data_IF_800924922959
#
_entry.id   IF_800924922959
#
_cell.length_a   1.000
_cell.length_b   1.000
_cell.length_c   1.000
_cell.angle_alpha   90.00
_cell.angle_beta   90.00
_cell.angle_gamma   90.00
#
_symmetry.space_group_name_H-M   'P 1'
#
loop_
_entity.id
_entity.type
_entity.pdbx_description
1 polymer ?
#
# COMPACT_ATOMS: atom_id res chain seq x y z
N UNK A 1 -47.82 -4.97 57.13
CA UNK A 1 -47.63 -5.97 56.38
C UNK A 1 -46.41 -5.60 55.77
N UNK A 2 -45.07 -5.76 56.36
CA UNK A 2 -44.33 -5.48 55.54
C UNK A 2 -43.49 -6.41 54.44
N UNK A 3 -43.37 -5.79 53.35
CA UNK A 3 -42.92 -6.61 52.12
C UNK A 3 -41.46 -6.67 52.30
N UNK A 4 -41.13 -7.78 52.39
CA UNK A 4 -39.81 -8.81 51.84
C UNK A 4 -38.96 -7.78 50.83
N UNK A 5 -38.20 -7.15 51.20
CA UNK A 5 -37.09 -6.99 49.86
C UNK A 5 -35.57 -7.43 49.99
N UNK A 6 -35.68 -8.66 48.92
CA UNK A 6 -34.96 -9.88 49.21
C UNK A 6 -33.98 -8.98 47.80
N UNK A 7 -33.43 -8.30 48.06
CA UNK A 7 -32.40 -8.33 47.29
C UNK A 7 -31.49 -9.10 46.92
N UNK A 8 -31.75 -9.86 45.31
CA UNK A 8 -30.39 -10.70 44.39
C UNK A 8 -29.35 -10.95 45.22
N UNK A 9 -28.37 -11.66 46.30
CA UNK A 9 -26.89 -11.39 46.63
C UNK A 9 -25.94 -11.25 45.17
N UNK A 10 -25.29 -10.32 45.09
CA UNK A 10 -24.77 -9.64 43.93
C UNK A 10 -23.27 -10.30 44.70
N UNK A 11 -22.99 -11.34 44.38
CA UNK A 11 -21.90 -11.94 44.76
C UNK A 11 -21.62 -13.09 44.06
N UNK A 12 -21.75 -13.39 42.43
CA UNK A 12 -20.64 -14.25 41.55
C UNK A 12 -19.87 -13.21 40.78
N UNK A 13 -19.12 -12.50 41.00
CA UNK A 13 -18.29 -11.07 40.13
C UNK A 13 -16.97 -12.20 39.99
N UNK A 14 -16.87 -13.18 40.18
CA UNK A 14 -14.90 -13.77 40.18
C UNK A 14 -14.76 -14.42 39.84
N UNK A 15 -14.17 -15.65 39.21
CA UNK A 15 -14.06 -16.75 38.45
C UNK A 15 -13.22 -16.55 37.66
N UNK A 16 -11.81 -16.15 37.63
CA UNK A 16 -11.28 -16.04 36.45
C UNK A 16 -10.95 -15.14 34.96
N UNK A 17 -11.10 -14.01 35.29
CA UNK A 17 -10.72 -12.84 35.16
C UNK A 17 -8.77 -12.64 34.20
N UNK A 18 -8.25 -12.82 35.24
CA UNK A 18 -6.81 -13.58 34.83
C UNK A 18 -6.78 -14.11 32.98
N UNK A 19 -7.41 -15.34 33.10
CA UNK A 19 -6.88 -15.88 31.77
C UNK A 19 -7.93 -15.26 30.72
N UNK A 20 -8.20 -14.32 30.62
CA UNK A 20 -8.68 -13.48 29.67
C UNK A 20 -8.33 -12.76 29.18
N UNK A 21 -7.28 -11.73 30.36
CA UNK A 21 -6.16 -10.62 30.13
C UNK A 21 -5.28 -10.90 29.16
N UNK A 22 -4.63 -12.31 29.85
CA UNK A 22 -3.41 -12.52 28.88
C UNK A 22 -3.49 -12.27 26.89
N UNK A 23 -4.96 -13.39 26.53
CA UNK A 23 -4.83 -13.09 25.42
C UNK A 23 -5.48 -11.45 24.71
N UNK A 24 -5.93 -11.24 25.58
CA UNK A 24 -6.62 -9.57 25.15
C UNK A 24 -5.07 -8.73 25.13
N UNK A 25 -4.05 -8.55 26.20
CA UNK A 25 -2.59 -8.18 26.10
C UNK A 25 -1.97 -8.52 25.06
N UNK A 26 -2.09 -9.71 24.66
CA UNK A 26 -1.03 -10.25 23.64
C UNK A 26 -1.58 -9.69 21.97
N UNK A 27 -3.19 -9.59 21.59
CA UNK A 27 -3.71 -9.02 21.02
C UNK A 27 -3.23 -7.31 20.66
N UNK A 28 -3.25 -6.98 21.86
CA UNK A 28 -3.05 -5.48 22.04
C UNK A 28 -1.14 -5.29 21.38
N UNK A 29 -0.66 -6.27 21.98
CA UNK A 29 0.72 -6.01 22.00
C UNK A 29 1.13 -5.97 20.52
N UNK A 30 0.42 -7.07 20.20
CA UNK A 30 0.93 -7.58 18.59
C UNK A 30 0.28 -6.73 17.89
N UNK A 31 -0.66 -5.91 17.80
CA UNK A 31 -1.41 -4.88 17.05
C UNK A 31 -0.36 -3.54 16.95
N UNK A 32 0.22 -3.25 18.09
CA UNK A 32 1.31 -2.54 18.85
C UNK A 32 2.33 -2.58 17.72
N UNK A 33 3.19 -3.81 17.96
CA UNK A 33 4.24 -4.04 17.77
C UNK A 33 4.01 -4.13 15.64
N UNK A 34 2.66 -4.35 15.31
CA UNK A 34 2.57 -4.73 14.08
C UNK A 34 2.68 -3.43 13.59
N UNK A 35 2.08 -2.43 13.63
CA UNK A 35 2.05 -1.21 13.41
C UNK A 35 3.32 -0.19 13.36
N UNK A 36 3.99 -0.62 14.98
CA UNK A 36 5.75 0.19 14.73
C UNK A 36 6.60 0.20 14.04
N UNK A 37 6.23 -2.04 13.89
CA UNK A 37 7.24 -2.49 12.89
C UNK A 37 7.15 -1.94 11.05
N UNK A 38 5.62 -1.73 10.93
CA UNK A 38 5.14 -0.84 9.50
C UNK A 38 5.95 0.08 9.62
N UNK A 39 5.39 1.10 10.12
CA UNK A 39 6.28 2.27 10.08
C UNK A 39 7.90 1.92 9.97
N UNK A 40 8.03 1.54 11.09
CA UNK A 40 9.84 1.12 11.10
C UNK A 40 10.57 0.68 9.76
N UNK A 41 9.77 -0.16 9.13
CA UNK A 41 10.14 -0.80 7.77
C UNK A 41 9.89 0.37 6.93
N UNK A 42 8.71 1.55 6.58
CA UNK A 42 8.70 2.10 6.07
C UNK A 42 9.79 2.89 6.01
N UNK A 43 10.17 3.94 7.06
CA UNK A 43 11.15 4.70 7.22
C UNK A 43 12.67 4.14 6.57
N UNK A 44 12.48 2.44 7.39
CA UNK A 44 13.96 2.24 6.61
C UNK A 44 13.97 1.86 5.17
N UNK A 45 12.89 1.95 4.46
CA UNK A 45 12.40 2.13 2.66
C UNK A 45 13.25 3.04 2.23
N UNK A 46 12.63 4.05 2.77
CA UNK A 46 12.46 5.59 2.71
C UNK A 46 13.95 5.93 2.54
N UNK A 47 15.16 5.32 3.88
CA UNK A 47 15.96 5.94 4.57
C UNK A 47 16.98 5.46 3.28
N UNK A 48 17.20 3.81 3.27
CA UNK A 48 17.89 3.42 2.09
C UNK A 48 18.12 3.99 0.84
N UNK A 49 16.55 3.84 0.21
CA UNK A 49 16.22 4.54 -0.99
C UNK A 49 16.69 6.29 -0.99
N UNK A 50 16.66 6.59 0.05
CA UNK A 50 17.76 8.01 -0.03
C UNK A 50 18.76 7.98 -0.46
N UNK A 51 19.88 7.24 0.92
CA UNK A 51 21.08 6.81 0.66
C UNK A 51 21.53 6.86 -0.71
N UNK A 52 20.95 5.75 -1.30
CA UNK A 52 20.86 5.29 -2.56
C UNK A 52 20.59 6.56 -3.85
N UNK A 53 19.73 7.15 -3.52
CA UNK A 53 19.54 8.43 -4.72
C UNK A 53 20.39 9.47 -4.48
N UNK A 54 21.03 9.72 -3.32
CA UNK A 54 22.11 10.60 -3.02
C UNK A 54 23.24 10.10 -3.68
N UNK A 55 23.72 9.28 -3.65
CA UNK A 55 25.27 8.28 -3.84
C UNK A 55 25.00 8.12 -5.58
N UNK A 56 23.99 7.73 -6.39
CA UNK A 56 23.41 7.88 -7.31
C UNK A 56 23.31 9.59 -8.31
N UNK A 57 22.81 10.28 -7.32
CA UNK A 57 23.42 11.80 -8.00
C UNK A 57 24.59 12.27 -7.86
N UNK A 58 25.24 11.77 -7.24
CA UNK A 58 26.97 12.38 -7.13
C UNK A 58 27.47 11.33 -8.28
N UNK A 59 27.10 10.56 -8.98
CA UNK A 59 27.75 9.50 -10.59
C UNK A 59 26.83 10.49 -11.59
N UNK A 60 25.61 10.77 -11.62
CA UNK A 60 24.74 11.10 -12.15
C UNK A 60 24.22 12.45 -12.73
N UNK A 61 24.13 13.53 -13.03
CA UNK A 61 23.29 14.92 -13.06
C UNK A 61 22.34 14.97 -13.21
N UNK A 62 21.23 15.73 -11.81
CA UNK A 62 20.20 15.56 -12.04
C UNK A 62 19.40 15.96 -13.18
N UNK A 63 20.26 16.88 -13.87
CA UNK A 63 19.70 17.55 -15.37
C UNK A 63 20.05 16.44 -16.47
N UNK A 64 20.65 15.73 -16.44
CA UNK A 64 21.09 14.50 -18.09
C UNK A 64 20.12 13.23 -17.25
N UNK A 65 20.05 12.94 -15.73
CA UNK A 65 18.72 11.92 -15.56
C UNK A 65 17.49 12.47 -15.94
N UNK A 66 16.72 13.48 -15.99
CA UNK A 66 15.85 14.50 -16.28
C UNK A 66 15.65 14.83 -17.89
N UNK A 67 16.50 14.93 -18.39
CA UNK A 67 16.42 15.50 -19.76
C UNK A 67 17.11 14.20 -20.48
N UNK A 68 17.89 13.04 -20.41
CA UNK A 68 18.46 12.33 -21.09
C UNK A 68 17.06 11.14 -21.85
N UNK A 69 17.85 11.22 -23.33
CA UNK A 69 16.69 10.32 -23.77
C UNK A 69 16.82 8.45 -23.67
N UNK A 70 17.57 8.79 -23.85
CA UNK A 70 18.53 6.80 -23.36
C UNK A 70 18.44 6.36 -22.09
N UNK A 71 18.25 4.90 -22.44
CA UNK A 71 18.60 4.38 -21.08
C UNK A 71 19.84 3.19 -21.30
N UNK A 72 20.68 3.41 -21.33
CA UNK A 72 21.94 2.82 -21.32
C UNK A 72 22.84 2.31 -20.23
N UNK A 73 22.54 1.79 -19.37
CA UNK A 73 23.51 0.93 -18.09
C UNK A 73 24.11 0.22 -18.23
N UNK A 74 23.96 -0.56 -19.14
CA UNK A 74 25.15 -1.82 -19.80
C UNK A 74 26.50 -1.19 -20.33
N UNK A 75 26.11 -0.12 -21.05
CA UNK A 75 27.48 0.37 -21.78
C UNK A 75 28.33 1.26 -20.81
N UNK A 76 29.63 1.16 -21.71
CA UNK A 76 30.51 2.01 -21.15
C UNK A 76 30.75 3.42 -20.56
N UNK A 77 29.51 3.68 -21.31
CA UNK A 77 29.24 5.20 -21.18
C UNK A 77 27.23 5.05 -20.51
N UNK A 78 27.54 5.23 -19.53
CA UNK A 78 26.28 4.51 -18.60
C UNK A 78 25.10 5.86 -18.42
N UNK A 79 24.15 6.19 -19.29
CA UNK A 79 23.25 6.77 -19.36
C UNK A 79 21.92 6.67 -18.98
N UNK A 80 21.32 7.16 -17.57
CA UNK A 80 19.84 6.75 -17.06
C UNK A 80 18.99 7.80 -17.08
N UNK A 81 17.96 7.88 -18.63
CA UNK A 81 17.35 9.13 -18.70
C UNK A 81 16.13 8.61 -18.68
N UNK A 82 15.61 9.33 -17.83
CA UNK A 82 14.10 9.00 -17.03
C UNK A 82 13.03 8.77 -18.07
N UNK A 83 13.21 9.78 -19.25
CA UNK A 83 12.01 9.83 -20.49
C UNK A 83 12.23 8.96 -21.49
N UNK A 84 13.33 7.97 -21.30
CA UNK A 84 12.96 6.77 -21.89
C UNK A 84 12.25 5.88 -21.50
N UNK A 85 11.75 5.65 -20.03
CA UNK A 85 11.02 4.84 -19.05
C UNK A 85 9.86 5.47 -18.98
N UNK A 86 9.64 6.38 -19.20
CA UNK A 86 8.36 6.98 -19.27
C UNK A 86 7.56 7.19 -20.81
N UNK A 87 8.48 7.56 -21.62
CA UNK A 87 7.53 7.02 -22.91
C UNK A 87 6.81 5.84 -23.43
N UNK A 88 8.31 4.56 -22.61
CA UNK A 88 7.86 3.52 -22.65
C UNK A 88 6.67 3.09 -22.08
N UNK A 89 6.37 3.38 -20.60
CA UNK A 89 5.15 3.41 -19.94
C UNK A 89 3.72 4.18 -20.95
N UNK A 90 4.18 5.60 -21.50
CA UNK A 90 2.97 5.83 -21.54
C UNK A 90 2.72 5.46 -22.68
N UNK A 91 3.39 4.72 -23.70
CA UNK A 91 3.30 4.06 -25.07
C UNK A 91 2.75 2.73 -24.76
N UNK A 92 3.20 2.04 -23.75
CA UNK A 92 1.99 0.59 -23.07
C UNK A 92 0.66 1.06 -23.08
N UNK A 93 0.66 2.08 -21.89
CA UNK A 93 -0.82 2.89 -21.22
C UNK A 93 -1.47 3.19 -22.57
N UNK A 94 -1.15 3.51 -23.42
CA UNK A 94 -2.11 4.15 -24.82
C UNK A 94 -2.51 2.72 -25.81
N UNK A 95 -1.39 2.20 -25.74
CA UNK A 95 -1.77 0.59 -27.03
C UNK A 95 -2.65 -0.23 -25.88
N UNK A 96 -2.45 -0.11 -24.94
CA UNK A 96 -3.67 -0.33 -23.49
C UNK A 96 -5.12 0.10 -23.91
N UNK A 97 -5.26 1.40 -23.74
CA UNK A 97 -6.47 2.32 -23.67
C UNK A 97 -7.04 2.05 -25.33
N UNK A 98 -6.41 2.04 -26.52
CA UNK A 98 -6.53 1.56 -27.67
C UNK A 98 -6.76 0.49 -27.87
N UNK A 99 -6.65 -0.68 -27.32
CA UNK A 99 -7.47 -1.77 -27.03
C UNK A 99 -8.25 -1.94 -26.29
N UNK A 100 -8.72 -1.42 -25.05
CA UNK A 100 -9.52 -1.37 -24.01
C UNK A 100 -10.94 -0.95 -23.66
N UNK A 101 -10.48 0.80 -24.41
CA UNK A 101 -12.05 1.39 -25.00
C UNK A 101 -12.46 1.11 -25.84
N UNK A 102 -12.22 0.19 -27.17
CA UNK A 102 -13.38 -0.18 -27.92
C UNK A 102 -13.99 -1.08 -27.73
N UNK A 103 -13.55 -2.00 -26.57
CA UNK A 103 -13.72 -3.31 -25.98
C UNK A 103 -14.79 -3.35 -25.08
N UNK A 104 -14.28 -2.00 -24.38
CA UNK A 104 -14.69 -1.84 -23.05
C UNK A 104 -16.56 -1.30 -23.12
N UNK A 105 -16.60 0.25 -24.40
CA UNK A 105 -17.56 0.73 -24.61
C UNK A 105 -18.38 -0.69 -25.29
N UNK A 106 -17.85 -1.29 -26.51
CA UNK A 106 -18.97 -1.78 -26.84
C UNK A 106 -19.85 -3.37 -26.03
N UNK A 107 -19.01 -3.38 -25.14
CA UNK A 107 -19.32 -4.09 -23.59
C UNK A 107 -20.32 -3.48 -23.28
N UNK A 108 -20.14 -1.98 -22.76
CA UNK A 108 -21.35 -1.00 -22.61
C UNK A 108 -22.36 -0.98 -22.88
N UNK A 109 -22.44 -0.91 -23.93
CA UNK A 109 -23.34 -0.56 -25.53
C UNK A 109 -24.19 -1.95 -25.56
N UNK A 110 -24.13 -3.03 -25.84
CA UNK A 110 -24.04 -4.33 -25.52
C UNK A 110 -25.57 -4.94 -24.46
N UNK A 111 -24.31 -4.41 -23.19
CA UNK A 111 -25.45 -4.58 -22.01
C UNK A 111 -26.51 -3.71 -22.04
N UNK A 112 -26.03 -2.29 -22.41
CA UNK A 112 -27.07 -1.37 -22.52
C UNK A 112 -28.52 -1.99 -22.93
N UNK A 113 -28.25 -2.51 -24.13
CA UNK A 113 -29.22 -3.04 -25.05
C UNK A 113 -29.86 -4.07 -24.62
N UNK A 114 -29.20 -4.80 -23.76
CA UNK A 114 -29.70 -6.27 -23.78
C UNK A 114 -30.14 -7.04 -21.93
N UNK A 115 -29.61 -5.85 -21.19
CA UNK A 115 -30.96 -5.11 -19.93
C UNK A 115 -31.55 -3.87 -20.01
N UNK A 116 -32.51 -4.08 -20.79
CA UNK A 116 -33.93 -3.16 -20.52
C UNK A 116 -34.69 -3.26 -19.06
N UNK A 117 -34.23 -3.12 -18.26
CA UNK A 117 -34.77 -3.11 -17.41
C UNK A 117 -33.99 -2.53 -15.45
#
# INVERSE_FOLDING_TARGET
MARNVVSPPLGQGTRNSWKRMLPERAIAVGLFLSTFLSILITVGIVAVLLFEAITFFGDVSFFEFITGTRWTPLFSSKQFGVLALVAGTTLTAVLAMVVALPLGLLSAIYLSEYSPD
#
